data_IF_470289621757
#
_entry.id   IF_470289621757
#
_cell.length_a   1.000
_cell.length_b   1.000
_cell.length_c   1.000
_cell.angle_alpha   90.00
_cell.angle_beta   90.00
_cell.angle_gamma   90.00
#
_symmetry.space_group_name_H-M   'P 1'
#
loop_
_entity.id
_entity.type
_entity.pdbx_description
1 polymer ?
#
# COMPACT_ATOMS: atom_id res chain seq x y z
N UNK A 1 22.62 17.33 32.52
CA UNK A 1 22.71 15.58 31.78
C UNK A 1 21.79 15.40 31.28
N UNK A 2 20.93 15.78 30.01
CA UNK A 2 19.50 15.48 29.62
C UNK A 2 19.87 13.75 29.09
N UNK A 3 19.54 12.93 29.49
CA UNK A 3 19.36 11.52 29.04
C UNK A 3 18.41 11.75 27.60
N UNK A 4 19.19 11.76 26.37
CA UNK A 4 17.99 11.90 25.45
C UNK A 4 17.43 10.49 25.04
N UNK A 5 16.22 10.26 25.83
CA UNK A 5 16.01 8.57 25.82
C UNK A 5 15.69 8.57 24.04
N UNK A 6 16.31 7.63 23.30
CA UNK A 6 16.03 7.14 22.06
C UNK A 6 14.77 6.74 21.88
N UNK A 7 14.04 6.82 20.87
CA UNK A 7 12.43 6.74 20.48
C UNK A 7 12.69 5.04 21.07
N UNK A 8 11.70 4.54 21.72
CA UNK A 8 11.43 3.36 21.49
C UNK A 8 11.09 2.45 20.12
N UNK A 9 11.92 1.80 19.44
CA UNK A 9 11.80 1.11 18.78
C UNK A 9 10.52 0.23 18.06
N UNK A 10 9.23 1.02 18.16
CA UNK A 10 8.10 0.41 17.76
C UNK A 10 8.02 -0.98 17.32
N UNK A 11 7.72 -2.10 17.80
CA UNK A 11 7.93 -3.25 17.60
C UNK A 11 6.84 -3.71 16.39
N UNK A 12 7.79 -4.19 15.09
CA UNK A 12 7.20 -4.27 13.94
C UNK A 12 6.73 -5.23 13.83
N UNK A 13 4.88 -4.88 13.59
CA UNK A 13 3.38 -6.17 13.66
C UNK A 13 3.55 -6.73 12.11
N UNK A 14 4.61 -6.28 11.31
CA UNK A 14 4.41 -6.96 9.88
C UNK A 14 5.47 -7.71 9.47
N UNK A 15 5.52 -8.94 9.32
CA UNK A 15 6.74 -10.26 9.13
C UNK A 15 7.11 -9.93 7.44
N UNK A 16 8.06 -10.60 7.51
CA UNK A 16 8.31 -11.07 6.15
C UNK A 16 7.09 -11.96 4.86
N UNK A 17 6.66 -12.85 6.09
CA UNK A 17 5.78 -13.49 5.48
C UNK A 17 4.79 -13.28 5.08
N UNK A 18 4.16 -11.54 6.13
CA UNK A 18 2.89 -10.84 5.58
C UNK A 18 3.30 -10.44 4.35
N UNK A 19 5.12 -8.92 3.95
CA UNK A 19 5.44 -8.78 3.25
C UNK A 19 5.17 -9.74 1.70
N UNK A 20 5.48 -11.22 1.94
CA UNK A 20 5.66 -11.98 0.64
C UNK A 20 4.07 -12.12 0.67
N UNK A 21 3.65 -12.55 0.95
CA UNK A 21 1.84 -12.99 0.99
C UNK A 21 0.93 -11.47 0.35
N UNK A 22 1.81 -9.97 0.38
CA UNK A 22 1.33 -8.98 -0.55
C UNK A 22 1.90 -8.93 -1.50
N UNK A 23 3.00 -9.23 -1.44
CA UNK A 23 4.07 -9.19 -3.00
C UNK A 23 3.25 -10.37 -3.46
N UNK A 24 2.89 -11.85 -4.12
CA UNK A 24 2.31 -12.55 -4.23
C UNK A 24 0.74 -12.12 -4.71
N UNK A 25 -0.16 -11.43 -3.68
CA UNK A 25 -1.51 -10.46 -4.18
C UNK A 25 -1.14 -9.72 -5.06
N UNK A 26 0.02 -8.79 -4.94
CA UNK A 26 0.09 -7.69 -6.15
C UNK A 26 0.26 -8.66 -7.58
N UNK A 27 0.61 -9.91 -7.49
CA UNK A 27 0.25 -10.16 -9.05
C UNK A 27 -1.20 -10.10 -10.01
N UNK A 28 -2.15 -9.88 -8.76
CA UNK A 28 -3.12 -9.69 -9.34
C UNK A 28 -4.00 -8.41 -9.23
N UNK A 29 -3.56 -7.49 -8.98
CA UNK A 29 -3.43 -6.05 -8.59
C UNK A 29 -4.32 -5.49 -9.99
N UNK A 30 -4.46 -6.14 -11.28
CA UNK A 30 -5.34 -5.51 -12.68
C UNK A 30 -6.00 -6.58 -12.63
N UNK A 31 -6.63 -7.70 -11.51
CA UNK A 31 -7.78 -9.05 -11.80
C UNK A 31 -9.26 -8.13 -11.74
N UNK A 32 -9.26 -6.90 -11.04
CA UNK A 32 -10.67 -6.70 -11.11
C UNK A 32 -10.41 -5.13 -10.92
N UNK A 33 -10.02 -4.89 -12.64
CA UNK A 33 -9.94 -3.21 -12.67
C UNK A 33 -11.71 -3.23 -13.62
N UNK A 34 -11.66 -1.91 -12.73
CA UNK A 34 -12.68 -1.07 -13.60
C UNK A 34 -12.80 0.17 -13.68
N UNK A 35 -13.49 0.54 -15.13
CA UNK A 35 -13.32 1.82 -15.49
C UNK A 35 -13.74 3.15 -14.03
N UNK A 36 -14.40 2.66 -13.00
CA UNK A 36 -14.89 3.32 -11.90
C UNK A 36 -13.71 3.56 -10.62
N UNK A 37 -13.06 2.82 -10.37
CA UNK A 37 -12.09 2.68 -9.07
C UNK A 37 -10.71 2.27 -10.00
N UNK A 38 -10.45 2.13 -11.00
CA UNK A 38 -9.35 1.37 -11.48
C UNK A 38 -8.73 0.11 -10.88
N UNK A 39 -7.85 0.14 -10.47
CA UNK A 39 -7.21 -0.95 -9.47
C UNK A 39 -7.47 -1.29 -7.77
N UNK A 40 -8.47 -0.50 -7.63
CA UNK A 40 -9.03 0.02 -6.15
C UNK A 40 -9.04 -1.42 -5.61
N UNK A 41 -9.29 -2.40 -5.91
CA UNK A 41 -10.14 -3.76 -5.34
C UNK A 41 -9.14 -4.71 -5.30
N UNK A 42 -7.69 -4.56 -6.61
CA UNK A 42 -6.78 -5.33 -6.32
C UNK A 42 -5.76 -4.68 -5.20
N UNK A 43 -5.57 -3.31 -5.02
CA UNK A 43 -5.14 -2.76 -4.02
C UNK A 43 -5.40 -2.67 -2.39
N UNK A 44 -6.60 -2.54 -2.80
CA UNK A 44 -7.19 -4.03 -0.83
C UNK A 44 -7.19 -4.92 -0.82
N UNK A 45 -7.21 -5.78 -1.88
CA UNK A 45 -6.84 -7.18 -1.82
C UNK A 45 -5.38 -7.38 -1.62
N UNK A 46 -4.43 -6.55 -1.87
CA UNK A 46 -3.17 -7.13 -1.76
C UNK A 46 -2.72 -6.78 -0.21
N UNK A 47 -3.36 -5.67 0.02
CA UNK A 47 -3.27 -5.08 1.05
C UNK A 47 -3.88 -5.40 2.63
N UNK A 48 -4.93 -6.72 2.00
CA UNK A 48 -5.77 -7.08 3.30
C UNK A 48 -5.06 -8.37 4.17
N UNK A 49 -3.64 -8.63 3.84
CA UNK A 49 -2.78 -9.48 4.75
C UNK A 49 -2.79 -8.92 6.00
N UNK A 50 -1.81 -7.43 5.83
CA UNK A 50 -1.45 -6.40 6.48
C UNK A 50 -2.63 -5.82 7.54
N UNK A 51 -3.55 -5.74 7.14
CA UNK A 51 -5.00 -5.11 7.51
C UNK A 51 -5.13 -5.44 8.65
N UNK A 52 -5.53 -7.38 8.05
CA UNK A 52 -6.37 -8.52 9.22
C UNK A 52 -5.44 -8.49 10.18
N UNK A 53 -3.93 -8.03 10.41
CA UNK A 53 -3.25 -8.11 10.99
C UNK A 53 -2.63 -7.03 12.06
N UNK A 54 -3.12 -6.09 11.01
CA UNK A 54 -2.61 -4.75 12.47
C UNK A 54 -3.64 -4.25 13.49
N UNK A 55 -4.92 -4.69 12.04
CA UNK A 55 -6.44 -5.04 13.59
C UNK A 55 -6.67 -5.79 14.04
N UNK A 56 -6.06 -6.62 14.26
CA UNK A 56 -6.52 -7.53 14.89
C UNK A 56 -7.34 -7.44 16.25
N UNK A 57 -8.56 -7.64 16.23
CA UNK A 57 -9.52 -7.84 17.52
C UNK A 57 -10.17 -7.04 17.15
N UNK A 58 -10.15 -5.90 16.37
CA UNK A 58 -10.98 -4.48 15.89
C UNK A 58 -11.76 -4.67 14.47
N UNK A 59 -12.95 -5.09 14.35
CA UNK A 59 -13.84 -5.97 13.24
C UNK A 59 -14.02 -3.96 13.07
N UNK A 60 -14.19 -3.01 13.83
CA UNK A 60 -14.86 -1.70 12.73
C UNK A 60 -13.27 -1.02 12.29
N UNK A 61 -12.41 -1.21 12.77
CA UNK A 61 -10.86 -0.70 12.40
C UNK A 61 -10.70 -1.08 10.95
N UNK A 62 -10.79 -2.56 11.38
CA UNK A 62 -10.46 -3.28 9.78
C UNK A 62 -11.61 -3.06 8.90
N UNK A 63 -12.43 -3.23 9.32
CA UNK A 63 -13.55 -2.50 8.37
C UNK A 63 -13.19 -1.12 7.54
N UNK A 64 -13.19 0.12 8.73
CA UNK A 64 -12.69 1.29 7.94
C UNK A 64 -11.64 1.46 6.54
N UNK A 65 -10.43 0.68 7.67
CA UNK A 65 -9.11 0.36 6.89
C UNK A 65 -9.17 -0.24 5.14
N UNK A 66 -10.42 -1.20 4.87
CA UNK A 66 -10.80 -2.06 3.68
C UNK A 66 -11.72 -1.00 3.20
N UNK A 67 -12.53 -0.17 3.58
CA UNK A 67 -13.59 1.00 3.00
C UNK A 67 -12.35 1.94 2.39
N UNK A 68 -11.32 2.48 3.12
CA UNK A 68 -10.86 3.46 2.91
C UNK A 68 -9.50 3.02 1.77
N UNK A 69 -9.14 1.68 1.53
CA UNK A 69 -8.56 1.64 0.32
C UNK A 69 -9.37 0.83 -0.88
N UNK A 70 -10.44 0.87 -0.48
CA UNK A 70 -11.23 0.74 -1.97
C UNK A 70 -11.85 2.27 -2.94
N UNK A 71 -11.37 3.07 -2.45
CA UNK A 71 -11.31 4.38 -3.09
C UNK A 71 -10.41 4.23 -4.58
N UNK A 72 -10.66 5.29 -5.17
CA UNK A 72 -10.13 5.16 -6.33
C UNK A 72 -8.62 5.08 -6.51
N UNK A 73 -8.17 4.22 -7.18
CA UNK A 73 -6.60 3.82 -7.41
C UNK A 73 -6.11 3.54 -8.68
N UNK A 74 -5.00 4.05 -8.95
CA UNK A 74 -4.22 4.06 -10.29
C UNK A 74 -2.91 4.66 -10.86
N UNK A 75 -1.99 3.26 -10.83
CA UNK A 75 -0.67 3.50 -10.76
C UNK A 75 -0.24 2.20 -12.00
N UNK A 76 1.18 2.47 -12.27
CA UNK A 76 1.98 1.24 -13.09
C UNK A 76 2.06 0.24 -12.03
N UNK A 77 1.82 -1.06 -12.36
CA UNK A 77 1.49 -2.35 -11.41
C UNK A 77 2.93 -2.72 -10.99
N UNK A 78 3.55 -3.06 -12.08
CA UNK A 78 5.04 -3.25 -10.94
C UNK A 78 5.82 -2.69 -10.07
N UNK A 79 5.44 -1.14 -10.42
CA UNK A 79 5.85 -0.26 -9.96
C UNK A 79 4.91 0.50 -8.19
N UNK A 80 4.15 0.04 -8.18
CA UNK A 80 2.97 0.08 -7.04
C UNK A 80 3.60 -0.43 -5.41
N UNK A 81 4.33 -1.41 -5.44
CA UNK A 81 4.91 -1.99 -4.61
C UNK A 81 5.61 -0.91 -3.53
N UNK A 82 5.92 0.27 -4.03
CA UNK A 82 6.86 1.10 -2.86
C UNK A 82 5.24 1.94 -2.38
N UNK A 83 4.02 2.00 -2.45
CA UNK A 83 3.10 2.49 -2.32
C UNK A 83 2.18 1.46 -1.51
N UNK A 84 2.35 0.32 -1.91
CA UNK A 84 1.62 -0.73 -1.03
C UNK A 84 2.71 -0.98 0.39
N UNK A 85 3.91 -0.75 0.35
CA UNK A 85 5.00 -0.45 1.45
C UNK A 85 4.64 0.44 2.56
N UNK A 86 4.30 1.94 1.95
CA UNK A 86 4.79 3.05 2.36
C UNK A 86 2.81 3.22 3.06
N UNK A 87 2.04 2.46 2.56
CA UNK A 87 0.27 2.41 2.98
C UNK A 87 0.33 1.40 4.03
N UNK A 88 0.92 0.60 3.59
CA UNK A 88 0.87 -0.68 5.17
C UNK A 88 1.94 -0.25 6.29
N UNK A 89 2.66 0.50 6.42
CA UNK A 89 3.45 1.09 7.28
C UNK A 89 2.90 2.22 8.18
N UNK A 90 2.00 2.79 7.18
CA UNK A 90 1.19 4.37 7.98
C UNK A 90 0.18 3.32 8.32
N UNK A 91 -0.68 2.37 8.03
CA UNK A 91 -2.25 1.70 8.64
C UNK A 91 -1.18 0.83 9.98
N UNK A 92 -0.38 0.44 10.29
CA UNK A 92 0.38 -0.10 11.14
C UNK A 92 0.61 0.52 12.27
N UNK A 93 0.74 2.26 11.87
CA UNK A 93 1.62 3.11 12.90
C UNK A 93 -0.28 3.46 13.56
N UNK A 94 -0.87 3.87 12.49
CA UNK A 94 -2.61 3.77 12.70
C UNK A 94 -2.87 3.21 14.35
N UNK A 95 -2.65 1.59 13.53
CA UNK A 95 -3.07 0.76 14.77
C UNK A 95 -2.58 0.73 16.04
N UNK A 96 -1.19 1.35 16.06
CA UNK A 96 -0.31 1.51 17.19
C UNK A 96 -0.88 2.70 18.04
N UNK A 97 -1.87 3.67 17.78
CA UNK A 97 -2.14 4.70 18.39
C UNK A 97 -1.42 6.04 17.89
N UNK A 98 -0.51 6.43 16.80
CA UNK A 98 -0.03 7.44 16.86
C UNK A 98 -1.84 7.96 15.85
N UNK A 99 -1.39 9.57 16.07
CA UNK A 99 -2.42 10.21 15.08
C UNK A 99 -1.82 10.42 13.51
N UNK A 100 -2.53 9.37 13.23
CA UNK A 100 -2.51 9.34 11.64
C UNK A 100 -4.15 9.52 11.48
N UNK A 101 -4.38 11.06 11.02
CA UNK A 101 -5.59 10.78 10.23
C UNK A 101 -6.06 10.13 9.08
N UNK A 102 -7.23 9.72 8.74
CA UNK A 102 -7.39 9.14 7.48
C UNK A 102 -7.29 9.58 6.61
N UNK A 103 -7.22 10.62 6.53
CA UNK A 103 -6.89 11.56 4.96
C UNK A 103 -5.54 11.60 5.08
N UNK A 104 -4.49 11.35 5.61
CA UNK A 104 -3.26 11.68 5.30
C UNK A 104 -2.83 9.74 5.00
N UNK A 105 -3.20 8.79 5.30
CA UNK A 105 -3.22 8.31 4.61
C UNK A 105 -3.71 7.45 2.98
N UNK A 106 -4.91 8.30 2.74
CA UNK A 106 -5.04 8.69 1.34
C UNK A 106 -4.74 9.51 0.68
N UNK A 107 -4.03 11.09 1.17
CA UNK A 107 -3.29 12.35 0.50
C UNK A 107 -2.04 10.95 0.21
N UNK A 108 -1.31 10.66 0.52
CA UNK A 108 -0.09 9.78 0.49
C UNK A 108 -0.07 8.63 -0.64
N UNK A 109 -1.51 7.80 -0.39
CA UNK A 109 -1.54 7.32 -1.54
C UNK A 109 -1.74 7.69 -3.00
N UNK A 110 -2.57 8.18 -3.07
CA UNK A 110 -3.22 9.51 -3.97
C UNK A 110 -1.74 10.51 -4.65
N UNK A 111 -0.61 11.02 -3.47
CA UNK A 111 0.45 11.87 -3.67
C UNK A 111 1.63 11.01 -4.63
N UNK A 112 1.19 9.56 -4.74
CA UNK A 112 2.64 8.40 -5.03
C UNK A 112 1.79 7.93 -6.50
N UNK A 113 1.02 7.88 -6.50
CA UNK A 113 0.13 7.20 -7.46
C UNK A 113 1.12 8.24 -9.19
N UNK A 114 1.01 9.73 -9.39
CA UNK A 114 1.52 10.33 -10.39
C UNK A 114 3.04 10.00 -10.43
N UNK A 115 3.68 10.65 -9.13
CA UNK A 115 5.28 9.98 -9.90
C UNK A 115 5.46 8.09 -10.16
N UNK A 116 5.05 7.35 -9.12
CA UNK A 116 5.02 6.40 -9.64
C UNK A 116 4.46 5.62 -10.99
N UNK A 117 3.75 6.28 -11.45
CA UNK A 117 3.03 6.36 -13.28
C UNK A 117 4.27 6.78 -13.88
N UNK A 118 4.56 7.59 -13.91
CA UNK A 118 5.64 8.88 -14.42
C UNK A 118 6.82 8.09 -14.42
N UNK A 119 7.48 7.11 -13.50
CA UNK A 119 8.47 6.22 -13.56
C UNK A 119 8.34 5.36 -14.27
N UNK A 120 7.47 4.27 -13.84
CA UNK A 120 6.99 2.91 -14.04
C UNK A 120 6.98 3.21 -15.60
N UNK A 121 5.79 3.62 -16.41
CA UNK A 121 5.34 3.87 -17.73
C UNK A 121 6.28 4.02 -18.72
N UNK A 122 6.96 5.09 -18.29
CA UNK A 122 8.18 5.21 -19.49
C UNK A 122 9.43 4.22 -20.17
N UNK A 123 9.55 3.72 -18.67
CA UNK A 123 10.48 2.35 -18.50
C UNK A 123 9.91 0.98 -18.95
N UNK A 124 9.02 0.82 -18.74
CA UNK A 124 8.16 -0.35 -18.78
C UNK A 124 7.81 -0.65 -20.32
N UNK A 125 6.96 0.26 -20.40
CA UNK A 125 5.83 0.42 -21.60
C UNK A 125 6.96 1.16 -22.86
N UNK A 126 7.64 2.33 -22.70
CA UNK A 126 8.47 2.98 -23.50
C UNK A 126 9.57 2.16 -23.77
N UNK A 127 10.19 1.43 -23.02
CA UNK A 127 11.91 1.12 -23.06
C UNK A 127 12.02 -0.09 -23.32
N UNK A 128 11.07 -0.71 -22.03
CA UNK A 128 11.74 -2.48 -21.83
C UNK A 128 10.89 -3.49 -22.56
N UNK A 129 9.78 -2.88 -23.03
CA UNK A 129 8.21 -3.84 -23.71
C UNK A 129 9.01 -3.92 -25.05
N UNK A 130 9.37 -2.75 -25.76
CA UNK A 130 10.18 -2.91 -27.00
C UNK A 130 11.73 -3.26 -27.29
N UNK A 131 11.99 -3.24 -26.34
CA UNK A 131 13.44 -4.04 -26.77
C UNK A 131 13.42 -5.50 -26.26
N UNK A 132 12.27 -5.60 -25.45
CA UNK A 132 12.31 -7.36 -25.49
C UNK A 132 11.11 -8.06 -26.40
N UNK A 133 10.41 -7.04 -27.47
CA UNK A 133 9.88 -7.23 -28.72
C UNK A 133 10.78 -7.55 -29.69
N UNK A 134 12.04 -6.90 -29.95
CA UNK A 134 13.03 -6.74 -30.80
C UNK A 134 13.64 -7.77 -31.16
#
# INVERSE_FOLDING_TARGET
MTTETAPATSEKMLDNRDLMRMYWRSTFLLGSFNFERMQAMGFCYTLMPAIRKVYRGDKAAEAAALKRHLEFYNTHPWASSVIFGVTAAMEEQKSKGEDIGEDAITNVKIGLMGPVAGIGDPIFWGTARPVLAA
#
